data_IF_838241326065
#
_entry.id   IF_838241326065
#
_cell.length_a   1.000
_cell.length_b   1.000
_cell.length_c   1.000
_cell.angle_alpha   90.00
_cell.angle_beta   90.00
_cell.angle_gamma   90.00
#
_symmetry.space_group_name_H-M   'P 1'
#
loop_
_entity.id
_entity.type
_entity.pdbx_description
1 polymer ?
#
# COMPACT_ATOMS: atom_id res chain seq x y z
N UNK A 1 -44.90 -68.97 -32.53
CA UNK A 1 -45.34 -67.97 -32.48
C UNK A 1 -44.28 -67.09 -32.21
N UNK A 2 -43.50 -66.33 -33.44
CA UNK A 2 -43.52 -65.53 -33.81
C UNK A 2 -43.88 -63.92 -33.11
N UNK A 3 -43.21 -62.65 -34.33
CA UNK A 3 -42.06 -62.57 -35.06
C UNK A 3 -41.45 -61.34 -34.82
N UNK A 4 -40.12 -61.19 -34.72
CA UNK A 4 -39.20 -59.97 -35.21
C UNK A 4 -39.54 -58.26 -35.53
N UNK A 5 -39.19 -57.42 -34.76
CA UNK A 5 -37.67 -57.00 -35.53
C UNK A 5 -38.15 -55.28 -35.95
N UNK A 6 -37.30 -54.66 -36.41
CA UNK A 6 -35.90 -54.43 -36.38
C UNK A 6 -35.22 -53.09 -36.23
N UNK A 7 -34.00 -52.90 -35.71
CA UNK A 7 -33.22 -51.60 -35.79
C UNK A 7 -32.59 -50.61 -36.71
N UNK A 8 -31.71 -50.12 -36.79
CA UNK A 8 -31.55 -48.79 -36.33
C UNK A 8 -31.26 -47.71 -36.73
N UNK A 9 -30.63 -46.18 -36.53
CA UNK A 9 -29.99 -45.28 -36.77
C UNK A 9 -29.97 -43.96 -36.50
N UNK A 10 -28.71 -43.42 -36.24
CA UNK A 10 -28.26 -42.01 -36.18
C UNK A 10 -29.26 -40.53 -36.10
N UNK A 11 -28.80 -39.71 -35.81
CA UNK A 11 -28.58 -38.34 -36.28
C UNK A 11 -29.30 -37.16 -34.48
N UNK A 12 -28.11 -36.35 -34.92
CA UNK A 12 -28.52 -34.83 -34.54
C UNK A 12 -28.39 -34.62 -33.53
N UNK A 13 -27.81 -33.10 -33.00
CA UNK A 13 -27.95 -32.28 -32.11
C UNK A 13 -28.63 -31.49 -31.70
N UNK A 14 -29.28 -31.13 -30.54
CA UNK A 14 -30.02 -29.45 -30.47
C UNK A 14 -30.08 -29.35 -29.47
N UNK A 15 -28.75 -28.70 -29.08
CA UNK A 15 -28.92 -28.17 -27.30
C UNK A 15 -30.22 -26.88 -27.45
N UNK A 16 -31.05 -27.64 -26.20
CA UNK A 16 -32.04 -26.30 -25.95
C UNK A 16 -31.93 -25.67 -24.98
N UNK A 17 -32.03 -24.35 -25.16
CA UNK A 17 -31.69 -22.99 -24.52
C UNK A 17 -33.25 -23.23 -23.36
N UNK A 18 -32.79 -23.58 -22.54
CA UNK A 18 -33.85 -23.72 -21.26
C UNK A 18 -33.87 -21.81 -20.79
N UNK A 19 -34.85 -21.34 -21.10
CA UNK A 19 -35.51 -20.05 -20.74
C UNK A 19 -35.25 -19.53 -19.09
N UNK A 20 -35.38 -18.37 -19.06
CA UNK A 20 -35.12 -17.67 -18.07
C UNK A 20 -36.53 -17.56 -17.04
N UNK A 21 -36.90 -17.99 -16.16
CA UNK A 21 -37.72 -18.40 -15.05
C UNK A 21 -37.66 -16.87 -14.17
N UNK A 22 -38.83 -15.78 -14.52
CA UNK A 22 -38.78 -15.22 -13.44
C UNK A 22 -39.85 -15.85 -12.12
N UNK A 23 -39.45 -15.26 -11.17
CA UNK A 23 -40.09 -15.10 -9.74
C UNK A 23 -40.48 -13.74 -9.13
N UNK A 24 -41.72 -13.61 -8.75
CA UNK A 24 -42.52 -13.26 -8.48
C UNK A 24 -41.76 -11.98 -7.15
N UNK A 25 -41.97 -10.59 -7.15
CA UNK A 25 -41.96 -9.49 -5.77
C UNK A 25 -42.92 -9.73 -5.10
N UNK A 26 -42.47 -9.20 -3.50
CA UNK A 26 -43.75 -8.44 -2.67
C UNK A 26 -43.08 -8.98 -0.94
N UNK A 27 -42.51 -7.58 -0.84
CA UNK A 27 -42.11 -7.78 0.77
C UNK A 27 -40.88 -6.84 1.37
N UNK A 28 -41.51 -5.54 1.66
CA UNK A 28 -40.66 -4.89 2.24
C UNK A 28 -39.76 -4.72 3.18
N UNK A 29 -38.72 -3.94 3.52
CA UNK A 29 -37.88 -3.94 4.28
C UNK A 29 -36.40 -2.68 4.09
N UNK A 30 -36.99 -1.04 4.32
CA UNK A 30 -35.83 -0.08 4.72
C UNK A 30 -34.55 -0.47 4.46
N UNK A 31 -33.97 0.22 3.26
CA UNK A 31 -32.90 0.67 3.51
C UNK A 31 -32.26 1.80 3.06
N UNK A 32 -32.14 2.71 3.75
CA UNK A 32 -31.55 4.43 3.24
C UNK A 32 -31.44 4.71 5.05
N UNK A 33 -30.31 5.08 4.85
CA UNK A 33 -30.25 6.34 5.86
C UNK A 33 -28.70 6.67 6.16
N UNK A 34 -27.74 6.63 5.13
CA UNK A 34 -26.63 7.75 5.27
C UNK A 34 -25.94 8.16 4.32
N UNK A 35 -25.86 9.25 3.52
CA UNK A 35 -25.51 9.50 2.38
C UNK A 35 -26.31 10.93 1.52
N UNK A 36 -26.61 11.70 1.94
CA UNK A 36 -27.13 12.80 1.35
C UNK A 36 -27.35 14.26 2.59
N UNK A 37 -25.88 14.61 2.38
CA UNK A 37 -26.11 15.95 3.06
C UNK A 37 -25.09 16.96 1.89
N UNK A 38 -25.51 17.07 1.14
CA UNK A 38 -25.55 18.17 0.19
C UNK A 38 -25.32 18.52 -1.68
N UNK A 39 -26.97 18.63 -2.12
CA UNK A 39 -27.43 18.90 -3.16
C UNK A 39 -27.16 20.34 -3.35
N UNK A 40 -26.47 21.27 -3.50
CA UNK A 40 -26.94 22.47 -4.27
C UNK A 40 -26.44 22.33 -5.28
N UNK A 41 -27.34 22.87 -5.99
CA UNK A 41 -27.54 23.67 -7.39
C UNK A 41 -26.20 23.46 -8.94
N UNK A 42 -27.03 22.84 -9.47
CA UNK A 42 -26.23 22.82 -10.94
C UNK A 42 -26.42 23.98 -11.67
N UNK A 43 -24.86 24.73 -12.28
CA UNK A 43 -24.85 25.59 -13.02
C UNK A 43 -23.97 24.54 -14.70
N UNK A 44 -24.09 25.20 -15.57
CA UNK A 44 -23.48 24.44 -16.86
C UNK A 44 -22.03 24.71 -16.47
N UNK A 45 -21.08 23.05 -17.59
CA UNK A 45 -20.35 23.49 -17.68
C UNK A 45 -18.99 24.10 -18.92
N UNK A 46 -18.37 24.85 -18.38
CA UNK A 46 -17.50 25.54 -19.24
C UNK A 46 -16.38 24.53 -19.61
N UNK A 47 -15.95 24.88 -21.16
CA UNK A 47 -14.90 23.70 -21.95
C UNK A 47 -12.98 23.72 -20.80
N UNK A 48 -12.99 22.75 -21.49
CA UNK A 48 -11.41 22.63 -20.75
C UNK A 48 -10.24 23.44 -21.52
N UNK A 49 -9.50 24.52 -21.16
CA UNK A 49 -8.33 25.13 -21.41
C UNK A 49 -7.46 23.89 -21.71
N UNK A 50 -7.25 23.71 -23.14
CA UNK A 50 -5.90 22.91 -22.88
C UNK A 50 -4.74 23.21 -22.26
N UNK A 51 -4.25 22.59 -21.32
CA UNK A 51 -2.43 23.11 -20.66
C UNK A 51 -1.58 22.66 -21.51
N UNK A 52 -1.06 23.61 -21.24
CA UNK A 52 0.39 23.78 -22.25
C UNK A 52 1.49 22.92 -21.03
N UNK A 53 2.03 21.72 -21.71
CA UNK A 53 3.72 21.05 -21.59
C UNK A 53 4.67 22.00 -20.90
N UNK A 54 4.60 22.52 -19.43
CA UNK A 54 5.53 22.82 -19.07
C UNK A 54 7.32 22.52 -19.37
N UNK A 55 8.19 23.42 -19.51
CA UNK A 55 9.84 22.81 -20.20
C UNK A 55 10.35 21.94 -19.32
N UNK A 56 9.85 22.14 -18.07
CA UNK A 56 10.65 20.76 -16.95
C UNK A 56 10.18 18.91 -17.65
N UNK A 57 8.78 19.00 -18.81
CA UNK A 57 8.85 17.89 -19.19
C UNK A 57 9.85 17.27 -20.20
N UNK A 58 10.11 18.34 -20.86
CA UNK A 58 11.18 17.81 -22.34
C UNK A 58 12.45 17.84 -22.04
N UNK A 59 13.14 17.73 -20.31
CA UNK A 59 14.55 17.21 -20.02
C UNK A 59 14.97 15.90 -19.91
N UNK A 60 13.87 14.92 -19.74
CA UNK A 60 13.88 13.60 -19.50
C UNK A 60 13.49 13.23 -20.56
N UNK A 61 12.76 13.13 -21.37
CA UNK A 61 12.35 12.40 -22.62
C UNK A 61 13.08 12.51 -23.83
N UNK A 62 13.89 13.75 -24.11
CA UNK A 62 14.35 13.82 -25.17
C UNK A 62 15.72 12.75 -25.49
N UNK A 63 16.39 12.18 -24.24
CA UNK A 63 17.47 11.41 -24.33
C UNK A 63 17.40 10.41 -24.51
N UNK A 64 16.43 9.40 -24.39
CA UNK A 64 15.89 8.07 -24.40
C UNK A 64 15.68 7.94 -25.71
N UNK A 65 15.21 8.38 -26.67
CA UNK A 65 14.80 7.86 -27.93
C UNK A 65 15.26 8.26 -29.46
N UNK A 66 16.41 8.82 -29.66
CA UNK A 66 17.34 8.82 -30.31
C UNK A 66 18.73 8.35 -30.55
N UNK A 67 17.88 6.63 -31.04
CA UNK A 67 19.34 5.72 -32.03
C UNK A 67 18.85 4.82 -32.46
N UNK A 68 17.53 4.86 -33.48
CA UNK A 68 17.22 3.58 -34.51
C UNK A 68 16.95 4.12 -35.42
N UNK A 69 17.19 4.56 -36.70
CA UNK A 69 16.90 4.70 -38.02
C UNK A 69 17.76 5.03 -39.45
N UNK A 70 18.37 3.71 -39.27
CA UNK A 70 18.79 4.07 -40.46
C UNK A 70 18.54 2.62 -41.61
N UNK A 71 17.92 2.56 -42.94
CA UNK A 71 17.81 1.68 -43.46
C UNK A 71 17.07 0.41 -43.79
N UNK A 72 16.22 0.26 -44.21
CA UNK A 72 15.39 -0.74 -45.32
C UNK A 72 14.93 -1.07 -46.81
N UNK A 73 15.74 -1.32 -47.12
CA UNK A 73 15.10 -1.88 -48.71
C UNK A 73 14.34 -3.11 -48.69
N UNK A 74 13.62 -3.59 -49.83
CA UNK A 74 12.11 -3.96 -49.52
C UNK A 74 12.44 -5.88 -50.23
N UNK A 75 11.82 -6.32 -50.10
CA UNK A 75 10.58 -7.69 -50.36
C UNK A 75 11.17 -8.58 -51.43
N UNK A 76 11.16 -9.82 -51.64
CA UNK A 76 10.53 -10.84 -52.25
C UNK A 76 10.59 -12.32 -51.55
N UNK A 77 9.38 -12.77 -51.46
CA UNK A 77 9.08 -14.51 -51.55
C UNK A 77 8.94 -15.00 -52.40
N UNK A 78 9.01 -16.71 -52.85
CA UNK A 78 8.77 -17.63 -51.92
C UNK A 78 9.51 -18.80 -51.92
N UNK A 79 9.12 -19.94 -50.72
CA UNK A 79 9.46 -21.51 -51.24
C UNK A 79 10.40 -22.42 -50.22
N UNK A 80 9.88 -23.73 -49.49
CA UNK A 80 9.97 -24.65 -48.78
C UNK A 80 10.42 -25.44 -49.42
N UNK A 81 11.07 -26.61 -48.71
CA UNK A 81 11.87 -27.30 -47.96
C UNK A 81 12.85 -28.67 -48.67
N UNK A 82 13.30 -29.18 -47.94
CA UNK A 82 13.53 -29.84 -46.42
C UNK A 82 14.98 -30.70 -46.01
N UNK A 83 14.93 -30.70 -44.93
CA UNK A 83 15.82 -32.05 -44.24
C UNK A 83 17.24 -32.12 -44.03
N UNK A 84 18.34 -31.79 -43.33
CA UNK A 84 18.74 -32.70 -42.17
C UNK A 84 19.59 -32.09 -41.45
N UNK A 85 19.54 -32.80 -40.12
CA UNK A 85 20.31 -32.69 -38.99
C UNK A 85 21.75 -33.62 -39.72
N UNK A 86 22.89 -32.99 -38.96
CA UNK A 86 23.71 -34.20 -38.10
C UNK A 86 24.92 -32.85 -37.15
N UNK A 87 25.26 -33.02 -36.14
CA UNK A 87 26.22 -32.83 -35.19
C UNK A 87 27.04 -32.13 -35.15
N UNK A 88 27.68 -31.73 -34.35
CA UNK A 88 28.98 -31.15 -33.57
C UNK A 88 29.98 -30.14 -33.80
N UNK A 89 30.40 -29.58 -33.30
CA UNK A 89 31.94 -28.81 -33.07
C UNK A 89 31.77 -27.73 -31.94
N UNK A 90 32.62 -28.15 -30.73
CA UNK A 90 33.04 -26.98 -29.81
C UNK A 90 33.65 -25.86 -30.61
N UNK A 91 33.61 -24.69 -30.38
CA UNK A 91 34.94 -23.61 -30.91
C UNK A 91 34.64 -22.41 -29.53
N UNK A 92 35.73 -22.57 -28.43
CA UNK A 92 35.76 -20.99 -27.48
C UNK A 92 36.33 -20.20 -28.61
N UNK A 93 35.09 -19.40 -28.45
CA UNK A 93 36.35 -17.52 -28.53
C UNK A 93 35.90 -17.04 -27.12
N UNK A 94 36.83 -16.24 -26.55
CA UNK A 94 37.10 -14.73 -25.68
C UNK A 94 36.34 -13.81 -26.90
N UNK A 95 35.19 -13.11 -25.52
CA UNK A 95 34.81 -11.95 -26.41
C UNK A 95 35.36 -10.94 -25.15
N UNK A 96 36.16 -10.53 -25.63
CA UNK A 96 36.68 -8.89 -25.03
C UNK A 96 35.38 -8.19 -24.43
N UNK A 97 36.08 -7.54 -22.99
CA UNK A 97 35.34 -6.43 -22.35
C UNK A 97 35.06 -5.15 -23.17
N UNK A 98 33.63 -4.85 -23.37
CA UNK A 98 33.72 -3.51 -23.81
C UNK A 98 32.20 -2.81 -23.25
N UNK A 99 32.75 -2.39 -22.11
CA UNK A 99 31.93 -1.24 -21.40
C UNK A 99 31.27 -0.45 -22.07
N UNK A 100 29.97 -0.91 -21.77
CA UNK A 100 28.60 0.41 -22.62
C UNK A 100 27.45 0.08 -21.82
N UNK A 101 26.83 0.59 -20.83
CA UNK A 101 25.69 1.37 -19.99
C UNK A 101 24.92 -0.12 -20.22
N UNK A 102 25.28 -1.21 -18.67
CA UNK A 102 24.48 -2.11 -18.11
C UNK A 102 24.01 -1.84 -17.42
N UNK A 103 22.03 -1.90 -18.20
CA UNK A 103 20.88 -1.11 -16.98
C UNK A 103 21.71 -2.77 -16.20
N UNK A 104 21.01 -1.96 -14.82
CA UNK A 104 21.69 -3.08 -13.71
C UNK A 104 21.28 -4.56 -13.48
N UNK A 105 21.38 -5.18 -14.15
CA UNK A 105 21.11 -6.55 -14.08
C UNK A 105 19.99 -6.65 -12.90
N UNK A 106 18.65 -7.46 -13.48
CA UNK A 106 17.81 -7.58 -12.37
C UNK A 106 18.45 -9.08 -11.58
N UNK A 107 18.58 -8.39 -10.64
CA UNK A 107 19.25 -9.29 -9.23
C UNK A 107 17.87 -10.04 -9.08
N UNK A 108 18.34 -11.46 -8.09
CA UNK A 108 16.94 -12.03 -7.73
C UNK A 108 16.64 -11.93 -6.93
N UNK A 109 17.37 -10.76 -5.99
CA UNK A 109 16.63 -10.49 -4.81
C UNK A 109 17.12 -9.00 -3.96
N UNK A 110 16.45 -8.58 -3.32
CA UNK A 110 16.99 -7.40 -2.79
C UNK A 110 18.05 -7.19 -2.10
N UNK A 111 18.86 -8.45 -1.25
CA UNK A 111 19.55 -8.41 -0.67
C UNK A 111 20.94 -8.59 -1.40
N UNK A 112 20.70 -9.25 -2.46
CA UNK A 112 21.73 -9.28 -3.74
C UNK A 112 22.19 -7.86 -4.35
N UNK A 113 21.20 -7.45 -4.47
CA UNK A 113 21.35 -6.08 -5.25
C UNK A 113 21.86 -5.10 -3.96
N UNK A 114 21.78 -5.01 -2.73
CA UNK A 114 22.49 -4.39 -1.91
C UNK A 114 23.65 -4.87 -1.47
N UNK A 115 23.88 -5.98 -1.91
CA UNK A 115 25.10 -6.05 -1.75
C UNK A 115 26.49 -6.14 -2.87
N UNK A 116 25.67 -6.30 -4.02
CA UNK A 116 26.17 -5.76 -5.21
C UNK A 116 26.12 -3.99 -5.69
N UNK A 117 25.93 -2.92 -4.40
CA UNK A 117 26.05 -1.83 -4.46
C UNK A 117 27.04 -1.44 -4.08
N UNK A 118 27.58 -0.21 -5.47
CA UNK A 118 29.17 -0.17 -5.22
C UNK A 118 28.61 1.50 -4.56
N UNK A 119 29.27 1.71 -3.65
CA UNK A 119 28.62 2.98 -2.34
C UNK A 119 29.85 3.94 -2.71
N UNK A 120 30.95 3.66 -3.44
CA UNK A 120 31.90 4.89 -3.69
C UNK A 120 31.18 5.53 -5.07
N UNK A 121 30.70 4.49 -5.91
CA UNK A 121 29.91 4.81 -7.08
C UNK A 121 28.77 5.99 -6.34
N UNK A 122 28.04 5.28 -5.40
CA UNK A 122 26.78 6.01 -4.62
C UNK A 122 27.23 7.74 -4.37
N UNK A 123 28.02 7.60 -3.29
CA UNK A 123 29.28 8.77 -2.64
C UNK A 123 29.52 9.93 -4.02
N UNK A 124 30.06 9.49 -5.27
CA UNK A 124 30.69 10.23 -6.35
C UNK A 124 29.21 10.93 -6.34
N UNK A 125 28.17 10.06 -6.95
CA UNK A 125 26.93 10.77 -7.71
C UNK A 125 26.53 11.86 -6.54
N UNK A 126 26.44 11.49 -5.44
CA UNK A 126 26.13 12.10 -4.02
C UNK A 126 26.65 13.89 -4.19
N UNK A 127 28.26 13.43 -4.37
CA UNK A 127 29.26 14.49 -3.93
C UNK A 127 28.90 15.55 -5.55
N UNK A 128 28.80 14.96 -6.12
CA UNK A 128 28.14 16.00 -7.66
C UNK A 128 27.26 16.46 -7.94
N UNK A 129 25.96 15.56 -7.34
CA UNK A 129 24.85 16.68 -7.12
C UNK A 129 25.00 17.76 -6.18
N UNK A 130 25.74 17.30 -4.88
CA UNK A 130 25.94 18.69 -3.90
C UNK A 130 26.81 19.93 -4.92
N UNK A 131 27.71 19.41 -5.72
CA UNK A 131 28.49 20.28 -6.00
C UNK A 131 27.81 21.29 -7.12
N UNK A 132 26.87 20.36 -7.90
CA UNK A 132 26.48 21.43 -8.68
C UNK A 132 24.97 21.71 -8.00
N UNK A 133 24.23 21.34 -7.46
CA UNK A 133 23.48 22.11 -6.39
C UNK A 133 23.63 22.32 -4.95
N UNK A 134 24.71 23.44 -4.54
CA UNK A 134 24.97 23.69 -3.15
C UNK A 134 23.87 24.25 -2.23
N UNK A 135 22.78 24.99 -2.94
CA UNK A 135 21.67 25.61 -2.36
C UNK A 135 20.52 24.62 -2.20
N UNK A 136 20.63 23.50 -2.74
CA UNK A 136 19.23 22.62 -3.45
C UNK A 136 18.97 21.60 -2.53
N UNK A 137 19.00 21.09 -1.05
CA UNK A 137 19.21 20.01 -0.48
C UNK A 137 17.81 19.07 -0.70
N UNK A 138 16.61 19.48 -1.73
CA UNK A 138 15.74 18.71 -2.38
C UNK A 138 16.33 17.78 -3.11
N UNK A 139 17.48 18.42 -4.40
CA UNK A 139 17.78 17.54 -5.46
C UNK A 139 18.69 16.54 -4.68
N UNK A 140 19.24 16.37 -3.87
CA UNK A 140 20.51 15.55 -3.80
C UNK A 140 19.84 14.55 -2.76
N UNK A 141 18.86 14.58 -1.86
CA UNK A 141 17.47 13.56 -1.47
C UNK A 141 16.89 12.65 -2.71
N UNK A 142 16.69 13.62 -3.69
CA UNK A 142 15.53 12.96 -4.91
C UNK A 142 16.55 11.80 -5.83
N UNK A 143 18.14 12.39 -5.66
CA UNK A 143 18.96 11.88 -6.16
C UNK A 143 19.48 10.55 -5.51
N UNK A 144 19.70 10.77 -4.61
CA UNK A 144 19.77 9.34 -3.67
C UNK A 144 18.61 8.30 -3.76
N UNK A 145 17.07 8.56 -3.81
CA UNK A 145 16.27 8.05 -3.55
C UNK A 145 15.97 7.58 -5.54
N UNK A 146 16.18 8.17 -6.29
CA UNK A 146 16.34 7.45 -7.84
C UNK A 146 17.89 6.80 -8.05
N UNK A 147 18.90 6.86 -7.60
CA UNK A 147 20.05 6.30 -7.32
C UNK A 147 20.04 4.90 -6.77
N UNK A 148 19.31 4.99 -6.02
CA UNK A 148 18.54 3.78 -5.35
C UNK A 148 17.82 2.92 -5.55
N UNK A 149 17.23 3.98 -6.06
CA UNK A 149 15.68 2.96 -6.95
C UNK A 149 15.98 2.20 -8.30
N UNK A 150 17.21 2.91 -8.84
CA UNK A 150 17.27 2.89 -10.07
C UNK A 150 18.83 1.36 -9.84
N UNK A 151 19.40 1.56 -8.71
CA UNK A 151 20.45 0.36 -9.12
C UNK A 151 19.83 -0.75 -7.74
N UNK A 152 18.88 -1.24 -7.30
CA UNK A 152 18.26 -1.66 -6.34
C UNK A 152 17.18 -2.43 -7.11
N UNK A 153 16.88 -3.16 -8.35
CA UNK A 153 16.15 -3.51 -9.30
C UNK A 153 16.33 -5.61 -8.68
N UNK A 154 15.41 -4.89 -8.08
CA UNK A 154 14.64 -6.48 -7.40
C UNK A 154 13.61 -7.05 -7.77
N UNK A 155 12.94 -8.54 -7.28
CA UNK A 155 11.64 -8.93 -7.62
C UNK A 155 10.81 -7.75 -6.28
N UNK A 156 9.64 -7.32 -6.81
CA UNK A 156 8.95 -7.20 -5.92
C UNK A 156 8.19 -7.31 -4.71
N UNK A 157 8.71 -6.73 -3.28
CA UNK A 157 8.27 -7.56 -2.36
C UNK A 157 6.54 -6.88 -2.10
N UNK A 158 6.16 -8.09 -1.53
CA UNK A 158 4.80 -7.89 -1.47
C UNK A 158 4.25 -6.88 -0.06
N UNK A 159 3.74 -6.07 -0.49
CA UNK A 159 2.94 -5.02 0.54
C UNK A 159 2.61 -5.59 1.72
N UNK A 160 1.97 -6.64 1.74
CA UNK A 160 1.38 -7.48 3.10
C UNK A 160 2.54 -7.66 4.09
N UNK A 161 2.21 -7.03 4.87
CA UNK A 161 3.33 -6.95 6.17
C UNK A 161 3.69 -8.26 6.35
N UNK A 162 2.98 -9.43 6.36
CA UNK A 162 3.21 -10.56 6.74
C UNK A 162 4.40 -11.62 6.47
N UNK A 163 5.09 -11.42 5.47
CA UNK A 163 6.27 -11.83 4.79
C UNK A 163 7.59 -11.59 5.37
N UNK A 164 7.28 -9.65 6.08
CA UNK A 164 8.55 -9.24 6.42
C UNK A 164 8.69 -8.62 7.51
N UNK A 165 10.00 -8.45 8.31
CA UNK A 165 10.01 -7.88 9.90
C UNK A 165 9.43 -6.28 9.53
N UNK A 166 9.16 -5.86 10.06
CA UNK A 166 8.57 -4.69 10.20
C UNK A 166 9.39 -3.42 9.53
N UNK A 167 10.79 -3.71 9.59
CA UNK A 167 11.84 -3.02 9.56
C UNK A 167 12.42 -3.12 8.01
N UNK A 168 12.12 -4.04 7.41
CA UNK A 168 12.41 -4.05 5.81
C UNK A 168 11.62 -3.21 5.10
N UNK A 169 12.38 -3.11 3.91
CA UNK A 169 13.57 -3.44 3.57
C UNK A 169 15.07 -2.37 4.72
N UNK A 170 14.92 -1.83 5.19
CA UNK A 170 15.93 -0.87 5.75
C UNK A 170 16.85 -1.77 6.48
N UNK A 171 16.09 -3.04 6.79
CA UNK A 171 17.15 -3.81 7.79
C UNK A 171 18.14 -4.12 6.98
N UNK A 172 17.96 -4.17 6.02
CA UNK A 172 19.07 -5.32 5.08
C UNK A 172 20.03 -4.33 4.59
N UNK A 173 19.68 -2.76 4.64
CA UNK A 173 20.79 -1.67 4.42
C UNK A 173 22.18 -1.95 5.49
N UNK A 174 23.53 -1.76 4.62
CA UNK A 174 24.75 -2.29 5.10
C UNK A 174 24.98 -1.15 6.71
N UNK A 175 25.52 -1.08 7.35
CA UNK A 175 26.39 0.31 8.51
C UNK A 175 26.22 1.40 7.81
N UNK A 176 27.46 1.23 6.72
CA UNK A 176 28.37 2.50 5.85
C UNK A 176 27.05 2.84 5.01
N UNK A 177 26.09 2.48 3.96
CA UNK A 177 25.02 2.62 3.26
C UNK A 177 24.25 3.60 4.84
N UNK A 178 23.81 3.29 5.48
CA UNK A 178 23.10 3.64 6.82
C UNK A 178 23.53 4.82 6.95
N UNK A 179 24.74 5.00 7.20
CA UNK A 179 25.91 6.42 7.81
C UNK A 179 25.47 7.32 6.59
N UNK A 180 25.76 7.23 4.66
CA UNK A 180 25.57 7.85 4.59
C UNK A 180 24.12 8.64 3.91
N UNK A 181 23.36 7.71 3.86
CA UNK A 181 21.79 8.20 4.00
C UNK A 181 21.11 8.97 5.38
N UNK A 182 21.83 8.15 6.37
CA UNK A 182 21.53 9.63 7.81
C UNK A 182 22.40 10.88 8.01
N UNK A 183 23.21 11.08 7.41
CA UNK A 183 24.62 11.99 6.95
C UNK A 183 24.02 13.03 6.12
N UNK A 184 23.35 12.58 4.91
CA UNK A 184 22.96 13.36 3.79
C UNK A 184 21.21 13.82 4.30
N UNK A 185 20.61 13.15 4.98
CA UNK A 185 19.46 13.29 5.47
C UNK A 185 19.26 14.34 6.88
N UNK A 186 20.53 14.29 7.64
CA UNK A 186 20.49 15.39 8.83
C UNK A 186 20.81 16.46 7.73
N UNK A 187 21.84 17.02 6.51
CA UNK A 187 22.20 18.08 6.16
C UNK A 187 20.79 18.29 5.00
N UNK A 188 20.14 17.51 5.02
CA UNK A 188 18.87 17.99 3.99
C UNK A 188 17.53 18.17 5.34
N UNK A 189 17.78 18.34 6.33
CA UNK A 189 16.44 18.11 7.50
C UNK A 189 15.01 19.34 6.79
N UNK A 190 15.52 20.68 6.17
CA UNK A 190 14.68 21.79 6.03
C UNK A 190 13.54 21.14 4.74
N UNK A 191 13.91 20.08 4.22
CA UNK A 191 13.06 19.88 2.88
C UNK A 191 12.93 18.43 3.33
N UNK A 192 12.88 17.33 4.43
CA UNK A 192 12.74 16.01 4.37
C UNK A 192 11.04 16.12 4.52
N UNK A 193 10.05 16.66 4.58
CA UNK A 193 8.65 17.01 4.66
C UNK A 193 8.32 16.41 3.46
N UNK A 194 8.33 17.53 2.32
CA UNK A 194 8.65 17.26 0.95
C UNK A 194 8.99 16.24 0.16
N UNK A 195 9.86 15.70 0.47
CA UNK A 195 11.00 14.61 0.11
C UNK A 195 9.90 13.20 0.48
N UNK A 196 10.25 13.29 1.75
CA UNK A 196 8.90 12.24 2.17
C UNK A 196 7.41 12.05 0.77
N UNK A 197 6.75 13.20 1.09
CA UNK A 197 5.73 13.16 -0.52
C UNK A 197 6.34 12.85 -1.36
N UNK A 198 7.25 13.46 -1.76
CA UNK A 198 7.92 12.81 -3.04
C UNK A 198 8.01 11.06 -3.43
N UNK A 199 8.51 11.01 -2.46
CA UNK A 199 8.72 9.38 -2.19
C UNK A 199 7.25 8.41 -2.44
N UNK A 200 6.45 9.11 -1.99
CA UNK A 200 5.33 8.62 -2.02
C UNK A 200 4.34 8.59 -3.54
N UNK A 201 4.37 10.18 -3.84
CA UNK A 201 3.98 10.59 -5.32
C UNK A 201 4.59 9.61 -6.63
N UNK A 202 5.94 9.87 -6.35
CA UNK A 202 6.82 8.54 -7.03
C UNK A 202 6.60 7.53 -7.52
N UNK A 203 6.57 6.60 -6.26
CA UNK A 203 6.05 5.28 -5.75
C UNK A 203 4.58 4.96 -6.57
N UNK A 204 3.44 6.24 -6.61
CA UNK A 204 2.11 5.93 -6.80
C UNK A 204 2.57 6.08 -8.48
N UNK A 205 3.05 6.65 -9.21
CA UNK A 205 3.26 7.00 -10.24
C UNK A 205 3.70 5.74 -11.01
N UNK A 206 4.63 5.62 -10.50
CA UNK A 206 5.76 4.35 -11.19
C UNK A 206 4.57 2.74 -11.07
N UNK A 207 4.08 2.85 -9.91
CA UNK A 207 2.67 1.67 -9.62
C UNK A 207 2.05 1.67 -11.54
N UNK A 208 1.90 2.56 -12.19
CA UNK A 208 1.01 2.85 -13.36
C UNK A 208 2.10 2.78 -14.66
N UNK A 209 2.96 2.57 -14.66
CA UNK A 209 3.80 2.57 -16.06
C UNK A 209 4.22 1.26 -16.49
N UNK A 210 4.36 0.42 -15.57
CA UNK A 210 5.69 -1.25 -15.87
C UNK A 210 5.10 -2.16 -14.58
N UNK A 211 4.24 -2.92 -14.72
CA UNK A 211 4.23 -3.73 -13.85
C UNK A 211 5.91 -4.75 -13.78
N UNK A 212 6.32 -4.63 -12.48
CA UNK A 212 7.47 -5.48 -11.73
C UNK A 212 8.94 -4.30 -12.09
N UNK A 213 8.51 -3.03 -11.58
CA UNK A 213 9.81 -1.55 -11.37
C UNK A 213 9.96 -1.92 -10.24
N UNK A 214 11.65 -1.95 -9.30
CA UNK A 214 11.48 -1.82 -8.37
C UNK A 214 10.80 -0.48 -7.48
N UNK A 215 10.53 -0.65 -6.12
CA UNK A 215 10.42 0.60 -5.72
C UNK A 215 11.30 0.94 -3.85
N UNK A 216 12.25 0.21 -4.09
CA UNK A 216 13.22 -0.43 -3.31
C UNK A 216 14.24 0.76 -2.09
N UNK A 217 14.55 1.77 -3.75
CA UNK A 217 15.00 3.03 -3.29
C UNK A 217 14.27 4.01 -2.72
N UNK A 218 12.79 3.88 -3.31
CA UNK A 218 11.58 5.14 -2.20
C UNK A 218 11.51 4.30 -0.93
N UNK A 219 11.34 3.13 -0.67
CA UNK A 219 10.90 2.55 0.64
C UNK A 219 12.32 2.57 1.66
N UNK A 220 13.37 2.38 1.04
CA UNK A 220 14.86 2.85 2.25
C UNK A 220 14.67 3.95 2.50
N UNK A 221 14.41 5.24 1.81
CA UNK A 221 13.97 6.45 2.16
C UNK A 221 13.37 6.40 2.60
N UNK A 222 11.98 6.18 2.53
CA UNK A 222 10.90 6.78 3.94
C UNK A 222 11.16 6.07 5.12
N UNK A 223 11.63 4.78 4.99
CA UNK A 223 12.08 4.05 6.80
C UNK A 223 13.15 5.03 7.08
N UNK A 224 14.00 5.24 6.13
CA UNK A 224 15.31 5.85 6.96
C UNK A 224 14.79 7.80 7.39
N UNK A 225 14.18 8.02 6.70
CA UNK A 225 13.27 9.57 7.46
C UNK A 225 12.75 9.19 8.43
N UNK A 226 11.40 8.12 8.37
CA UNK A 226 10.48 8.37 9.43
C UNK A 226 11.13 7.58 11.17
N UNK A 227 12.47 6.49 10.98
CA UNK A 227 13.44 6.26 11.74
C UNK A 227 13.65 7.50 12.55
N UNK A 228 14.00 8.82 12.49
CA UNK A 228 14.33 9.68 13.11
C UNK A 228 13.39 10.42 12.97
N UNK A 229 12.36 10.92 12.04
CA UNK A 229 11.14 11.95 12.36
C UNK A 229 9.98 11.61 12.12
N UNK A 230 9.66 10.38 12.78
CA UNK A 230 8.14 10.06 12.60
C UNK A 230 6.87 10.99 12.64
N UNK A 231 6.95 12.15 13.14
CA UNK A 231 6.15 13.11 12.45
C UNK A 231 5.68 13.55 11.72
N UNK A 232 6.42 13.17 10.62
CA UNK A 232 6.43 13.65 9.33
C UNK A 232 5.35 12.88 8.23
N UNK A 233 5.33 11.76 8.94
CA UNK A 233 4.29 11.33 8.38
C UNK A 233 2.51 11.57 8.50
N UNK A 234 2.59 11.97 10.00
CA UNK A 234 1.17 12.95 10.30
C UNK A 234 1.24 14.35 10.32
N UNK A 235 2.27 15.14 9.60
CA UNK A 235 1.64 16.21 9.55
C UNK A 235 0.33 16.49 8.72
N UNK A 236 0.30 16.12 7.81
CA UNK A 236 -0.97 16.07 6.77
C UNK A 236 -1.68 14.81 6.57
N UNK A 237 -1.81 14.25 7.47
CA UNK A 237 -2.69 12.69 6.89
C UNK A 237 -3.89 13.11 6.23
N UNK A 238 -4.73 13.93 6.53
CA UNK A 238 -6.06 14.76 5.60
C UNK A 238 -5.14 14.48 3.76
N UNK A 239 -4.25 15.27 3.60
CA UNK A 239 -3.73 15.19 2.37
C UNK A 239 -4.14 13.27 1.52
N UNK A 240 -3.41 12.37 2.77
CA UNK A 240 -3.09 11.00 1.95
C UNK A 240 -4.56 10.45 2.44
N UNK A 241 -5.42 11.23 3.55
CA UNK A 241 -6.40 9.98 2.93
C UNK A 241 -7.58 10.85 1.69
N UNK A 242 -7.67 11.40 1.50
CA UNK A 242 -7.91 12.15 -0.16
C UNK A 242 -7.45 11.31 -1.24
N UNK A 243 -5.93 11.09 -0.58
CA UNK A 243 -5.52 9.97 -2.23
C UNK A 243 -6.04 9.10 -2.30
N UNK A 244 -6.62 8.60 -0.85
CA UNK A 244 -6.91 6.75 -0.72
C UNK A 244 -8.12 6.61 -1.36
N UNK A 245 -9.36 8.03 -1.13
CA UNK A 245 -10.38 8.22 -1.82
C UNK A 245 -10.42 8.50 -2.73
N UNK A 246 -9.66 8.99 -3.80
CA UNK A 246 -9.66 8.92 -4.97
C UNK A 246 -8.74 8.03 -5.94
N UNK A 247 -8.56 7.22 -4.83
CA UNK A 247 -7.69 5.32 -5.55
C UNK A 247 -7.77 4.11 -4.87
N UNK A 248 -9.10 4.10 -4.40
CA UNK A 248 -10.28 3.21 -3.83
C UNK A 248 -9.97 2.04 -4.94
N UNK A 249 -10.53 1.89 -6.16
CA UNK A 249 -10.42 0.96 -6.95
C UNK A 249 -8.52 0.51 -7.67
N UNK A 250 -7.68 1.02 -6.74
CA UNK A 250 -6.53 0.39 -7.06
C UNK A 250 -5.73 -0.21 -6.05
N UNK A 251 -5.92 -0.95 -5.32
CA UNK A 251 -5.60 -1.58 -4.24
C UNK A 251 -4.13 -1.39 -3.72
N UNK A 252 -3.29 -1.41 -4.57
CA UNK A 252 -1.74 -1.21 -4.91
C UNK A 252 -1.34 0.20 -4.47
N UNK A 253 -2.19 0.81 -4.54
CA UNK A 253 -1.85 2.24 -4.45
C UNK A 253 -2.08 2.87 -3.52
N UNK A 254 -3.31 2.52 -2.47
CA UNK A 254 -3.50 2.40 -1.06
C UNK A 254 -2.90 1.68 -0.02
N UNK A 255 -2.43 0.89 -0.67
CA UNK A 255 -1.43 -0.18 0.12
C UNK A 255 -0.62 0.09 0.40
N UNK A 256 0.16 0.89 -0.78
CA UNK A 256 1.70 1.78 -0.64
C UNK A 256 2.14 2.95 -0.04
N UNK A 257 0.58 3.58 0.11
CA UNK A 257 0.14 5.06 1.15
C UNK A 257 0.36 4.36 2.47
N UNK A 258 -0.78 3.18 2.62
CA UNK A 258 -0.81 2.61 4.21
C UNK A 258 0.46 2.33 4.82
N UNK A 259 1.30 1.26 3.52
CA UNK A 259 2.58 1.36 4.28
C UNK A 259 3.59 2.56 4.37
N UNK A 260 3.45 3.51 3.80
CA UNK A 260 4.77 4.37 3.96
C UNK A 260 4.16 5.50 5.21
N UNK A 261 2.99 5.52 5.19
CA UNK A 261 2.73 6.46 7.06
C UNK A 261 2.53 5.83 7.56
N UNK A 262 2.46 4.51 7.64
CA UNK A 262 2.34 3.24 8.58
C UNK A 262 3.91 3.02 9.43
N UNK A 263 5.17 3.30 8.84
CA UNK A 263 6.45 2.97 9.17
C UNK A 263 6.50 4.50 10.24
N UNK A 264 6.07 5.40 10.31
CA UNK A 264 6.03 6.22 11.85
C UNK A 264 5.27 5.39 13.30
N UNK A 265 4.90 4.60 12.94
CA UNK A 265 4.37 3.72 14.02
C UNK A 265 5.02 2.75 14.60
N UNK A 266 6.39 2.53 13.95
CA UNK A 266 7.39 1.52 14.40
C UNK A 266 8.40 2.06 15.04
N UNK A 267 8.47 3.23 15.01
CA UNK A 267 9.46 4.21 16.15
C UNK A 267 8.80 4.88 17.03
N UNK A 268 7.32 5.02 17.15
CA UNK A 268 6.54 6.26 17.67
C UNK A 268 5.26 5.48 18.39
N UNK A 269 4.80 4.59 19.32
CA UNK A 269 3.36 4.82 19.11
C UNK A 269 2.10 5.69 18.67
N UNK A 270 2.92 6.73 19.33
CA UNK A 270 1.26 8.24 19.33
C UNK A 270 1.71 8.32 18.02
N UNK A 271 2.43 8.09 17.36
CA UNK A 271 2.74 8.51 15.11
C UNK A 271 1.74 7.61 14.92
N UNK A 272 1.91 6.26 15.12
CA UNK A 272 1.46 5.37 14.59
C UNK A 272 0.04 5.08 14.86
N UNK A 273 -0.78 5.76 16.42
CA UNK A 273 -1.41 5.63 16.52
C UNK A 273 -2.78 6.62 15.93
N UNK A 274 -1.96 7.90 15.64
CA UNK A 274 -2.47 8.62 14.51
C UNK A 274 -2.47 8.53 13.62
N UNK A 275 -1.52 8.07 12.66
CA UNK A 275 -2.14 7.26 11.04
C UNK A 275 -2.89 5.85 11.22
N UNK A 276 -2.66 5.04 12.37
CA UNK A 276 -4.05 4.19 12.20
C UNK A 276 -5.61 4.90 12.47
N UNK A 277 -5.68 5.54 13.46
CA UNK A 277 -6.76 6.69 13.75
C UNK A 277 -7.41 7.17 12.37
N UNK A 278 -6.46 7.95 11.86
CA UNK A 278 -6.87 8.90 10.92
C UNK A 278 -7.08 8.52 8.98
N UNK A 279 -6.32 7.34 9.13
CA UNK A 279 -5.78 6.98 7.95
C UNK A 279 -6.31 5.35 7.96
N UNK A 280 -5.99 4.41 8.67
CA UNK A 280 -6.11 3.36 8.57
C UNK A 280 -7.90 2.63 8.86
N UNK A 281 -8.36 3.15 10.38
CA UNK A 281 -9.76 2.98 10.27
C UNK A 281 -10.54 3.48 9.57
N UNK A 282 -10.53 4.79 8.76
CA UNK A 282 -11.75 4.88 7.79
C UNK A 282 -11.56 3.78 6.71
N UNK A 283 -10.69 3.44 6.54
CA UNK A 283 -10.68 2.01 5.28
C UNK A 283 -10.75 0.77 5.65
N UNK A 284 -10.90 0.15 7.30
CA UNK A 284 -11.44 -0.89 7.71
C UNK A 284 -12.28 -1.53 6.93
N UNK A 285 -13.71 -1.11 6.07
CA UNK A 285 -14.49 -1.42 6.05
C UNK A 285 -14.32 -1.95 4.58
N UNK A 286 -13.16 -1.47 3.64
CA UNK A 286 -12.53 -1.92 2.39
C UNK A 286 -11.99 -3.37 2.51
N UNK A 287 -12.81 -4.24 1.57
CA UNK A 287 -12.03 -5.60 2.20
C UNK A 287 -11.12 -5.70 1.67
N UNK A 288 -10.63 -5.15 0.37
CA UNK A 288 -8.95 -4.74 -0.12
C UNK A 288 -7.98 -4.08 0.65
N UNK A 289 -8.19 -3.79 1.09
CA UNK A 289 -7.22 -2.71 2.51
C UNK A 289 -7.46 -3.20 3.98
N UNK A 290 -8.59 -3.94 3.99
CA UNK A 290 -8.62 -4.10 6.02
C UNK A 290 -7.70 -5.07 6.21
N UNK A 291 -7.51 -6.31 5.64
CA UNK A 291 -6.37 -7.00 5.98
C UNK A 291 -4.97 -6.26 6.43
N UNK A 292 -4.78 -5.65 5.46
CA UNK A 292 -3.41 -4.25 5.91
C UNK A 292 -3.58 -3.42 7.28
N UNK A 293 -4.49 -2.97 7.32
CA UNK A 293 -5.36 -2.20 8.41
C UNK A 293 -5.26 -2.86 10.21
N UNK A 294 -5.68 -4.16 9.83
CA UNK A 294 -5.53 -4.94 10.94
C UNK A 294 -4.33 -5.63 11.56
N UNK A 295 -3.28 -6.18 10.07
CA UNK A 295 -2.06 -6.93 10.25
C UNK A 295 -1.40 -5.60 11.26
N UNK A 296 -1.21 -4.45 10.60
CA UNK A 296 -0.35 -3.10 11.37
C UNK A 296 -1.06 -2.94 12.33
N UNK A 297 -1.85 -2.86 12.92
CA UNK A 297 -2.30 -2.88 14.46
C UNK A 297 -1.97 -3.62 15.09
N UNK A 298 -2.04 -4.90 14.70
CA UNK A 298 -1.54 -6.00 15.83
C UNK A 298 0.17 -5.71 15.68
N UNK A 299 0.79 -5.29 14.71
CA UNK A 299 2.22 -5.24 14.80
C UNK A 299 2.75 -4.44 15.79
N UNK A 300 1.80 -2.75 15.36
CA UNK A 300 2.10 -1.61 16.36
C UNK A 300 2.07 -1.79 18.02
N UNK A 301 1.03 -2.46 18.00
CA UNK A 301 0.88 -2.76 19.46
C UNK A 301 2.22 -3.53 20.11
N UNK A 302 2.61 -4.69 18.93
CA UNK A 302 3.35 -5.64 19.60
C UNK A 302 4.63 -5.24 19.70
N UNK A 303 5.10 -4.17 18.90
CA UNK A 303 6.05 -3.26 18.71
C UNK A 303 6.31 -2.34 20.56
N UNK A 304 4.78 -1.85 20.76
CA UNK A 304 4.82 -1.09 21.81
C UNK A 304 4.43 -1.66 22.98
N UNK A 305 4.69 -2.54 23.75
CA UNK A 305 3.85 -3.43 24.87
C UNK A 305 4.02 -2.34 25.71
N UNK A 306 4.72 -0.85 25.87
CA UNK A 306 3.75 -0.36 27.12
C UNK A 306 3.35 0.95 25.88
N UNK A 307 2.01 0.86 26.61
CA UNK A 307 0.67 1.83 25.60
C UNK A 307 0.71 2.74 27.02
N UNK A 308 1.27 3.72 27.21
CA UNK A 308 1.04 4.31 28.18
C UNK A 308 1.47 6.14 27.56
N UNK A 309 2.31 5.91 26.24
CA UNK A 309 2.39 6.80 25.48
C UNK A 309 0.98 7.19 24.49
N UNK A 310 0.21 6.33 24.52
CA UNK A 310 -1.04 6.36 23.49
C UNK A 310 -2.34 6.41 24.57
N UNK A 311 -2.02 6.82 25.84
CA UNK A 311 -3.29 7.18 26.83
C UNK A 311 -4.11 8.55 26.04
N UNK A 312 -5.46 8.26 26.37
CA UNK A 312 -6.94 9.28 25.60
C UNK A 312 -5.91 9.39 23.89
N UNK A 313 -5.54 8.61 23.37
CA UNK A 313 -5.13 9.09 21.91
C UNK A 313 -6.65 8.15 20.67
N UNK A 314 -7.20 7.57 21.37
CA UNK A 314 -8.14 6.82 21.26
C UNK A 314 -9.60 7.75 22.36
N UNK A 315 -10.36 8.38 21.30
CA UNK A 315 -11.81 8.84 21.82
C UNK A 315 -12.86 8.13 21.98
N UNK A 316 -13.77 8.38 22.16
CA UNK A 316 -15.37 7.82 22.38
C UNK A 316 -15.59 7.61 21.03
N UNK A 317 -15.58 8.85 19.77
CA UNK A 317 -15.60 9.22 18.12
C UNK A 317 -14.89 8.05 17.44
N UNK A 318 -13.83 7.62 18.11
CA UNK A 318 -12.71 6.53 17.38
C UNK A 318 -12.85 4.76 17.94
N UNK A 319 -13.19 4.59 19.40
CA UNK A 319 -13.60 3.92 20.17
C UNK A 319 -14.45 2.98 19.77
N UNK A 320 -15.94 3.45 19.58
CA UNK A 320 -17.08 3.10 19.54
C UNK A 320 -17.01 2.59 17.81
N UNK A 321 -16.49 2.93 16.73
CA UNK A 321 -16.39 2.59 15.58
C UNK A 321 -15.75 1.12 15.84
N UNK A 322 -14.62 1.32 16.69
CA UNK A 322 -14.11 0.06 16.50
C UNK A 322 -14.41 -1.42 17.68
N UNK A 323 -15.47 -0.96 18.51
CA UNK A 323 -16.54 -1.91 19.33
C UNK A 323 -17.57 -2.24 18.07
N UNK A 324 -17.66 -1.37 17.62
CA UNK A 324 -19.00 -1.81 16.62
C UNK A 324 -18.33 -3.18 15.11
N UNK A 325 -16.92 -2.78 14.68
CA UNK A 325 -16.27 -3.80 13.67
C UNK A 325 -16.07 -4.83 14.52
N UNK A 326 -15.40 -5.04 15.82
CA UNK A 326 -15.19 -5.66 16.66
C UNK A 326 -16.31 -7.08 17.03
N UNK A 327 -17.22 -6.14 17.60
CA UNK A 327 -18.82 -7.17 18.15
C UNK A 327 -20.14 -7.19 17.22
N UNK A 328 -20.44 -6.08 16.08
CA UNK A 328 -21.52 -6.20 15.88
C UNK A 328 -21.55 -7.41 14.69
N UNK A 329 -22.22 -8.06 14.07
CA UNK A 329 -22.85 -9.00 13.00
C UNK A 329 -22.58 -8.11 11.67
N UNK A 330 -22.45 -8.67 10.68
CA UNK A 330 -22.61 -8.81 9.58
C UNK A 330 -22.11 -7.11 8.84
N UNK A 331 -21.12 -6.62 9.34
CA UNK A 331 -20.12 -5.56 8.63
C UNK A 331 -18.95 -6.09 8.27
N UNK A 332 -18.63 -5.20 7.29
CA UNK A 332 -17.75 -5.08 5.87
C UNK A 332 -16.40 -5.78 6.21
N UNK A 333 -16.20 -5.87 7.58
CA UNK A 333 -15.14 -7.15 7.87
C UNK A 333 -14.85 -8.29 8.12
N UNK A 334 -14.64 -9.16 6.78
CA UNK A 334 -14.07 -10.93 6.92
C UNK A 334 -14.14 -10.72 8.69
N UNK A 335 -14.99 -12.08 8.49
CA UNK A 335 -15.07 -13.28 10.20
C UNK A 335 -13.92 -13.25 10.96
N UNK A 336 -12.55 -13.67 9.87
CA UNK A 336 -11.14 -14.17 10.46
C UNK A 336 -10.29 -12.62 11.15
N UNK A 337 -11.03 -11.43 10.24
CA UNK A 337 -10.36 -10.19 10.38
C UNK A 337 -11.10 -9.37 11.83
N UNK A 338 -12.42 -9.33 12.15
CA UNK A 338 -12.73 -9.44 13.01
C UNK A 338 -12.60 -10.07 14.47
N UNK A 339 -12.69 -11.66 14.54
CA UNK A 339 -12.13 -12.38 15.02
C UNK A 339 -10.32 -11.28 15.29
N UNK A 340 -9.61 -11.37 14.75
CA UNK A 340 -8.57 -10.50 14.87
C UNK A 340 -8.58 -8.98 15.68
N UNK A 341 -9.07 -8.56 15.09
CA UNK A 341 -9.54 -7.08 16.09
C UNK A 341 -9.86 -7.58 17.38
N UNK A 342 -11.22 -8.36 17.58
CA UNK A 342 -11.10 -8.40 18.97
C UNK A 342 -10.14 -9.19 20.05
N UNK A 343 -9.24 -9.88 19.31
CA UNK A 343 -7.93 -9.95 20.27
C UNK A 343 -7.50 -8.75 20.71
N UNK A 344 -6.82 -8.04 19.45
CA UNK A 344 -6.56 -6.55 19.98
C UNK A 344 -7.53 -5.81 20.81
N UNK A 345 -8.70 -5.91 20.79
CA UNK A 345 -9.53 -5.12 21.33
C UNK A 345 -9.11 -4.55 22.89
N UNK A 346 -8.68 -5.59 23.76
CA UNK A 346 -8.49 -5.46 24.89
C UNK A 346 -7.23 -4.03 25.04
N UNK A 347 -6.54 -4.34 24.45
CA UNK A 347 -5.26 -3.23 24.58
C UNK A 347 -5.56 -2.16 23.92
N UNK A 348 -6.61 -1.93 22.64
CA UNK A 348 -7.89 -0.82 22.92
C UNK A 348 -8.25 0.01 23.62
N UNK A 349 -9.02 -1.01 24.58
CA UNK A 349 -9.57 -0.59 25.81
C UNK A 349 -8.68 0.24 26.64
N UNK A 350 -7.45 -0.26 26.74
CA UNK A 350 -6.65 0.11 27.53
C UNK A 350 -6.15 1.65 27.25
N UNK A 351 -5.85 1.65 26.07
CA UNK A 351 -5.07 3.39 25.09
C UNK A 351 -6.50 4.13 25.17
N UNK A 352 -7.79 3.62 25.26
CA UNK A 352 -8.83 4.67 25.38
C UNK A 352 -9.17 5.22 26.65
N UNK A 353 -9.48 4.27 27.78
CA UNK A 353 -9.46 4.54 29.18
C UNK A 353 -8.40 5.28 30.11
N UNK A 354 -7.39 4.93 29.20
CA UNK A 354 -5.56 5.71 29.57
C UNK A 354 -5.62 5.16 31.42
N UNK A 355 -4.42 5.74 31.91
CA UNK A 355 -4.18 5.02 33.97
C UNK A 355 -5.76 5.40 34.94
N UNK A 356 -6.28 6.54 34.24
CA UNK A 356 -7.64 6.69 35.49
C UNK A 356 -8.98 6.35 34.96
N UNK A 357 -9.21 5.72 34.42
CA UNK A 357 -10.53 5.14 34.10
C UNK A 357 -12.19 5.87 34.86
N UNK A 358 -11.72 5.68 35.66
CA UNK A 358 -12.50 6.67 36.82
C UNK A 358 -12.90 7.88 36.57
N UNK A 359 -12.20 8.54 35.96
CA UNK A 359 -11.90 10.14 35.70
C UNK A 359 -12.32 9.85 33.97
N UNK A 360 -12.24 8.71 33.48
CA UNK A 360 -12.68 8.66 32.12
C UNK A 360 -13.71 8.75 31.57
N UNK A 361 -13.96 7.49 31.99
CA UNK A 361 -15.92 6.40 31.35
C UNK A 361 -16.21 7.53 31.24
N UNK A 362 -16.55 8.12 32.28
CA UNK A 362 -17.99 8.84 32.09
C UNK A 362 -18.22 9.56 30.75
N UNK A 363 -17.09 9.85 29.91
CA UNK A 363 -17.05 10.52 28.67
C UNK A 363 -17.30 9.22 27.62
N UNK A 364 -17.57 8.30 27.96
CA UNK A 364 -17.78 7.09 26.99
C UNK A 364 -19.37 6.51 27.51
N UNK A 365 -19.78 6.76 28.74
CA UNK A 365 -21.04 6.29 28.75
C UNK A 365 -22.16 6.31 28.08
N UNK A 366 -22.32 7.91 27.70
CA UNK A 366 -23.44 7.69 26.72
C UNK A 366 -23.84 7.27 25.30
N UNK A 367 -22.73 7.03 25.34
CA UNK A 367 -22.39 6.10 24.17
C UNK A 367 -22.11 4.06 23.97
N UNK A 368 -21.93 3.74 25.07
CA UNK A 368 -22.22 2.46 26.00
C UNK A 368 -23.85 2.57 25.90
N UNK A 369 -24.72 3.74 26.27
CA UNK A 369 -25.94 3.35 26.43
C UNK A 369 -27.04 3.20 25.03
N UNK A 370 -26.40 3.94 24.40
CA UNK A 370 -27.24 3.65 23.00
C UNK A 370 -26.90 2.43 22.29
N UNK A 371 -26.10 1.81 22.85
CA UNK A 371 -25.66 0.50 22.52
C UNK A 371 -26.20 -0.79 23.05
N UNK A 372 -26.94 -0.26 24.39
CA UNK A 372 -27.67 -1.24 25.14
C UNK A 372 -28.71 -1.76 24.89
N UNK A 373 -28.80 -2.29 23.33
CA UNK A 373 -29.90 -2.64 23.23
C UNK A 373 -30.56 -3.73 23.46
N UNK A 374 -31.90 -4.12 22.79
CA UNK A 374 -32.06 -5.69 23.46
C UNK A 374 -31.72 -6.54 22.27
N UNK A 375 -31.83 -6.38 20.86
CA UNK A 375 -31.08 -6.71 19.69
C UNK A 375 -29.55 -6.76 19.90
N UNK A 376 -28.67 -6.68 20.96
CA UNK A 376 -27.46 -5.95 20.90
C UNK A 376 -26.63 -8.00 21.19
N UNK A 377 -25.40 -8.36 20.32
CA UNK A 377 -24.66 -9.54 20.32
C UNK A 377 -24.55 -10.33 21.51
N UNK A 378 -24.55 -10.93 21.80
CA UNK A 378 -24.24 -11.16 23.09
C UNK A 378 -22.40 -11.09 23.14
N UNK A 379 -21.65 -10.66 22.40
CA UNK A 379 -20.02 -10.37 23.09
C UNK A 379 -20.09 -8.91 22.97
N UNK A 380 -20.82 -8.30 22.49
CA UNK A 380 -21.42 -7.07 22.44
C UNK A 380 -22.09 -6.57 23.92
N UNK A 381 -22.82 -7.40 24.58
CA UNK A 381 -24.03 -7.26 25.13
C UNK A 381 -22.72 -7.34 26.68
N UNK A 382 -21.59 -7.89 26.82
CA UNK A 382 -20.46 -8.29 27.53
C UNK A 382 -19.88 -6.81 27.68
N UNK A 383 -19.77 -6.71 26.61
CA UNK A 383 -18.51 -5.33 26.56
C UNK A 383 -19.64 -4.04 27.16
N UNK A 384 -20.58 -3.80 26.80
CA UNK A 384 -21.54 -2.65 27.04
C UNK A 384 -22.19 -2.58 28.51
N UNK A 385 -22.89 -3.87 29.13
CA UNK A 385 -22.82 -4.04 30.46
C UNK A 385 -22.51 -4.22 31.06
N UNK A 386 -20.76 -4.46 30.69
CA UNK A 386 -19.66 -4.71 31.63
C UNK A 386 -19.73 -6.12 32.64
N UNK A 387 -19.10 -7.12 32.17
CA UNK A 387 -18.53 -7.94 32.98
C UNK A 387 -17.43 -6.81 34.72
N UNK A 388 -17.47 -7.08 35.59
CA UNK A 388 -17.56 -5.76 36.42
C UNK A 388 -15.96 -5.35 36.42
N UNK A 389 -16.04 -4.31 35.62
CA UNK A 389 -15.03 -3.14 35.98
C UNK A 389 -16.06 -1.68 36.67
N UNK A 390 -15.32 -1.29 37.43
CA UNK A 390 -15.90 -0.45 38.56
C UNK A 390 -16.65 0.75 38.25
N UNK A 391 -17.70 0.33 36.98
CA UNK A 391 -19.03 1.40 36.52
C UNK A 391 -19.93 1.49 37.64
N UNK A 392 -19.81 0.16 38.64
CA UNK A 392 -21.59 -0.05 39.51
C UNK A 392 -20.84 -0.20 41.03
N UNK A 393 -19.46 0.57 41.20
CA UNK A 393 -19.38 0.70 42.75
C UNK A 393 -19.25 2.02 42.70
N UNK A 394 -19.83 3.20 42.24
CA UNK A 394 -19.88 4.80 42.85
C UNK A 394 -20.91 5.23 43.44
#
# INVERSE_FOLDING_TARGET
MAAAGPGPASAGGRWEVVRKGRRPAGGSGSRRALGEANAGRALPLAAPIATSDTIFELGFEKALKKQNKEQVPPASAPEQPPRRQHHAGKSTKKASANDAGVKPGKCRSLEEALRALDLADLQKELDKSQSVFPENPSVWVKDLAGYLNYKLQAPRSDPLLSQHPHDYPYCLVSKELRSIIRSLLGRSASVLELFFDHCIYTMLQELDKTPGESLHGYRICIQAVLLDRPKIATMSLGKYLEVLRSHQNRPAKCLTVLWALGQAGFTDLHEGLKVWLGVMLPVLGIKSLSPYAVAYLDRLLMMHPNLTKGFGMIGPKDFFPLLDFAFMPNNSLPPSLQEQLRRLYPRLKVLAFGAKPETTLHTYFPSFLSRATPSCPPGMKKEVSGDPLPFWTL
#
